data_IF_014736526270
#
_entry.id   IF_014736526270
#
_cell.length_a   1.000
_cell.length_b   1.000
_cell.length_c   1.000
_cell.angle_alpha   90.00
_cell.angle_beta   90.00
_cell.angle_gamma   90.00
#
_symmetry.space_group_name_H-M   'P 1'
#
loop_
_entity.id
_entity.type
_entity.pdbx_description
1 polymer ?
#
# COMPACT_ATOMS: atom_id res chain seq x y z
N UNK A 1 8.25 26.35 -7.87
CA UNK A 1 8.98 26.58 -6.60
C UNK A 1 9.66 25.11 -6.00
N UNK A 2 11.58 25.52 -5.37
CA UNK A 2 11.79 24.61 -5.45
C UNK A 2 11.81 23.78 -3.72
N UNK A 3 11.43 22.12 -3.54
CA UNK A 3 11.51 21.99 -2.28
C UNK A 3 12.26 20.97 -1.87
N UNK A 4 12.99 20.58 -0.63
CA UNK A 4 14.06 20.16 0.02
C UNK A 4 13.26 19.11 0.34
N UNK A 5 13.50 17.60 0.00
CA UNK A 5 13.47 16.07 0.09
C UNK A 5 14.57 15.80 1.20
N UNK A 6 13.74 15.28 2.17
CA UNK A 6 14.54 15.06 3.57
C UNK A 6 14.24 13.56 4.18
N UNK A 7 15.42 12.37 4.21
CA UNK A 7 15.24 11.43 5.06
C UNK A 7 15.74 11.15 6.20
N UNK A 8 15.34 10.61 6.97
CA UNK A 8 16.27 10.31 8.97
C UNK A 8 16.95 11.47 8.97
N UNK A 9 15.77 13.07 8.97
CA UNK A 9 16.29 14.12 9.82
C UNK A 9 17.55 14.82 8.72
N UNK A 10 17.94 14.21 7.43
CA UNK A 10 18.76 14.50 6.53
C UNK A 10 18.08 15.44 5.62
N UNK A 11 18.87 16.43 4.39
CA UNK A 11 18.66 16.64 3.23
C UNK A 11 19.01 15.50 2.55
N UNK A 12 17.74 14.40 1.92
CA UNK A 12 18.60 14.24 0.93
C UNK A 12 18.45 14.53 -0.60
N UNK A 13 17.89 15.65 -0.97
CA UNK A 13 18.24 16.44 -2.10
C UNK A 13 16.71 17.51 -2.01
N UNK A 14 17.00 18.08 -3.50
CA UNK A 14 15.62 19.02 -4.08
C UNK A 14 14.76 18.66 -5.26
N UNK A 15 13.94 19.16 -5.29
CA UNK A 15 13.10 18.80 -6.26
C UNK A 15 12.05 19.94 -6.83
N UNK A 16 12.03 20.14 -8.62
CA UNK A 16 11.62 21.56 -8.91
C UNK A 16 10.81 20.91 -9.99
N UNK A 17 9.64 21.98 -10.10
CA UNK A 17 8.19 21.57 -11.22
C UNK A 17 9.20 22.76 -12.33
N UNK A 18 9.22 22.00 -13.66
CA UNK A 18 9.45 22.83 -14.86
C UNK A 18 8.04 23.10 -15.57
N UNK A 19 7.79 24.44 -15.04
CA UNK A 19 6.16 24.49 -16.26
C UNK A 19 6.04 24.24 -17.51
N UNK A 20 7.29 25.23 -18.40
CA UNK A 20 7.44 24.90 -19.79
C UNK A 20 7.62 23.21 -20.70
N UNK A 21 8.22 22.85 -19.27
CA UNK A 21 8.51 21.31 -19.54
C UNK A 21 7.39 20.67 -19.48
N UNK A 22 6.52 20.49 -18.25
CA UNK A 22 5.61 19.62 -17.45
C UNK A 22 5.74 18.93 -16.98
N UNK A 23 7.57 18.75 -16.38
CA UNK A 23 8.10 17.72 -15.68
C UNK A 23 8.83 18.26 -14.72
N UNK A 24 9.24 17.22 -13.67
CA UNK A 24 9.95 17.54 -12.42
C UNK A 24 11.49 17.01 -12.54
N UNK A 25 12.10 17.70 -11.83
CA UNK A 25 13.69 17.53 -11.35
C UNK A 25 14.17 17.07 -10.03
N UNK A 26 14.86 16.69 -9.92
CA UNK A 26 15.28 15.66 -8.35
C UNK A 26 16.59 16.08 -8.70
N UNK A 27 17.69 16.33 -7.34
CA UNK A 27 18.85 16.34 -7.63
C UNK A 27 19.23 15.65 -5.94
N UNK A 28 20.51 14.92 -6.41
CA UNK A 28 20.58 14.48 -4.82
C UNK A 28 21.41 15.37 -4.16
N UNK A 29 21.56 15.46 -2.71
CA UNK A 29 22.20 16.25 -1.94
C UNK A 29 23.83 15.93 -2.21
N UNK A 30 24.38 16.84 -2.39
CA UNK A 30 26.70 16.47 -2.17
C UNK A 30 26.54 15.84 -0.93
N UNK A 31 26.10 15.52 0.21
CA UNK A 31 26.37 15.65 1.29
C UNK A 31 25.87 14.29 1.72
N UNK A 32 25.12 13.36 0.87
CA UNK A 32 24.41 12.03 0.82
C UNK A 32 25.78 11.28 1.28
N UNK A 33 25.25 10.23 2.14
CA UNK A 33 26.28 9.30 2.59
C UNK A 33 26.06 8.27 1.37
N UNK A 34 27.06 7.45 1.19
CA UNK A 34 27.15 6.83 0.38
C UNK A 34 26.72 5.42 0.16
N UNK A 35 26.41 5.04 1.61
CA UNK A 35 25.82 4.02 2.53
C UNK A 35 24.31 3.96 2.37
N UNK A 36 23.47 5.38 2.39
CA UNK A 36 22.68 5.38 1.80
C UNK A 36 22.22 5.04 0.96
N UNK A 37 21.38 4.76 -0.18
CA UNK A 37 20.72 4.01 -1.34
C UNK A 37 19.02 4.67 -1.28
N UNK A 38 18.73 5.27 -1.17
CA UNK A 38 17.26 5.20 -0.97
C UNK A 38 16.54 4.81 -2.55
N UNK A 39 16.66 4.78 -3.99
CA UNK A 39 16.43 4.13 -5.09
C UNK A 39 17.57 3.20 -5.78
N UNK A 40 18.12 2.32 -5.45
CA UNK A 40 19.61 2.13 -6.13
C UNK A 40 19.33 1.71 -7.35
N UNK A 41 18.45 1.18 -8.07
CA UNK A 41 17.82 0.32 -9.08
C UNK A 41 17.38 1.34 -10.28
N UNK A 42 17.04 2.63 -10.29
CA UNK A 42 17.08 3.40 -11.10
C UNK A 42 17.18 5.08 -10.73
N UNK A 43 17.28 4.92 -9.48
CA UNK A 43 17.93 6.27 -9.48
C UNK A 43 18.95 6.25 -8.04
N UNK A 44 19.92 6.13 -8.28
CA UNK A 44 21.20 5.47 -7.45
C UNK A 44 22.01 6.99 -7.54
N UNK A 45 22.69 7.37 -6.11
CA UNK A 45 23.01 8.34 -5.96
C UNK A 45 24.18 9.00 -6.47
N UNK A 46 24.77 8.47 -7.16
CA UNK A 46 26.08 8.46 -8.01
C UNK A 46 25.50 9.22 -9.18
N UNK A 47 24.36 9.27 -9.91
CA UNK A 47 24.13 9.87 -11.12
C UNK A 47 23.33 11.49 -10.71
N UNK A 48 23.10 11.76 -9.36
CA UNK A 48 22.70 12.53 -8.79
C UNK A 48 21.51 13.65 -9.48
N UNK A 49 21.18 13.79 -10.90
CA UNK A 49 20.23 14.33 -11.36
C UNK A 49 19.24 13.30 -11.83
N UNK A 50 18.03 13.58 -11.76
CA UNK A 50 16.92 12.45 -12.40
C UNK A 50 15.71 14.22 -12.80
N UNK A 51 15.43 13.84 -13.78
CA UNK A 51 14.50 14.56 -14.98
C UNK A 51 13.45 13.79 -15.37
N UNK A 52 12.24 14.03 -15.13
CA UNK A 52 10.91 13.25 -15.61
C UNK A 52 10.91 13.90 -17.37
N UNK A 53 10.41 13.11 -17.87
CA UNK A 53 8.86 14.00 -19.32
C UNK A 53 7.80 13.91 -18.81
N UNK A 54 7.01 14.50 -19.81
CA UNK A 54 5.61 14.87 -20.14
C UNK A 54 4.74 13.64 -19.62
N UNK A 55 5.61 12.37 -20.10
CA UNK A 55 4.57 10.83 -20.78
C UNK A 55 4.90 9.88 -19.26
N UNK A 56 5.12 10.81 -18.43
CA UNK A 56 5.44 9.84 -16.61
C UNK A 56 3.87 9.83 -15.87
N UNK A 57 3.02 10.07 -16.72
CA UNK A 57 1.70 10.81 -15.99
C UNK A 57 1.01 9.75 -14.36
N UNK A 58 1.40 8.21 -15.18
CA UNK A 58 1.03 7.47 -13.88
C UNK A 58 2.00 7.89 -12.10
N UNK A 59 3.14 7.90 -13.31
CA UNK A 59 4.11 8.17 -12.10
C UNK A 59 4.36 10.20 -11.55
N UNK A 60 2.87 10.92 -11.50
CA UNK A 60 2.70 11.97 -11.20
C UNK A 60 3.44 13.06 -12.28
N UNK A 61 3.98 13.04 -13.13
CA UNK A 61 5.60 13.27 -14.20
C UNK A 61 6.42 14.02 -12.64
N UNK A 62 6.54 13.03 -11.76
CA UNK A 62 7.56 12.78 -10.73
C UNK A 62 9.09 12.07 -11.04
N UNK A 63 10.24 12.22 -10.40
CA UNK A 63 10.64 10.88 -10.31
C UNK A 63 10.47 10.31 -9.12
N UNK A 64 10.86 8.86 -10.06
CA UNK A 64 10.37 7.35 -9.16
C UNK A 64 10.54 7.43 -7.83
N UNK A 65 11.41 7.81 -6.99
CA UNK A 65 11.75 7.80 -5.77
C UNK A 65 10.70 8.96 -5.12
N UNK A 66 9.92 9.81 -5.32
CA UNK A 66 9.05 10.43 -5.21
C UNK A 66 7.81 10.36 -5.11
N UNK A 67 7.50 9.62 -6.55
CA UNK A 67 6.05 9.16 -7.23
C UNK A 67 5.52 8.65 -5.88
N UNK A 68 6.10 7.38 -5.00
CA UNK A 68 5.25 6.81 -4.35
C UNK A 68 4.53 7.54 -2.89
N UNK A 69 5.13 8.70 -2.34
CA UNK A 69 4.95 9.61 -1.59
C UNK A 69 3.48 10.48 -2.02
N UNK A 70 2.36 9.88 -3.23
CA UNK A 70 1.46 10.55 -3.57
C UNK A 70 0.30 9.88 -3.72
N UNK A 71 -0.53 10.20 -2.73
CA UNK A 71 -1.67 9.85 -2.98
C UNK A 71 -2.28 9.19 -4.26
N UNK A 72 -2.87 8.04 -4.04
CA UNK A 72 -3.38 6.75 -5.18
C UNK A 72 -5.21 7.76 -5.01
N UNK A 73 -5.60 6.69 -6.44
CA UNK A 73 -7.03 7.30 -6.71
C UNK A 73 -8.01 8.20 -5.08
N UNK A 74 -8.21 6.78 -4.58
CA UNK A 74 -9.11 7.41 -2.77
C UNK A 74 -8.36 8.71 -2.78
N UNK A 75 -6.99 8.86 -2.38
CA UNK A 75 -6.28 10.08 -1.64
C UNK A 75 -6.88 11.13 -2.16
N UNK A 76 -5.99 10.96 -3.61
CA UNK A 76 -6.21 12.18 -4.55
C UNK A 76 -8.06 13.13 -4.27
N UNK A 77 -9.07 11.85 -4.44
CA UNK A 77 -10.27 12.07 -3.93
C UNK A 77 -10.71 13.10 -2.47
N UNK A 78 -9.81 12.27 -1.54
CA UNK A 78 -9.36 13.23 -0.32
C UNK A 78 -8.75 14.94 -0.31
N UNK A 79 -7.59 14.50 -0.96
CA UNK A 79 -7.04 15.98 -1.24
C UNK A 79 -7.57 16.66 -2.27
N UNK A 80 -8.44 16.64 -2.99
CA UNK A 80 -9.47 17.05 -3.38
C UNK A 80 -10.33 18.27 -2.92
N UNK A 81 -11.18 17.27 -1.94
CA UNK A 81 -12.25 17.89 -1.01
C UNK A 81 -11.27 18.76 0.30
N UNK A 82 -10.23 18.51 0.44
CA UNK A 82 -9.47 19.17 1.08
C UNK A 82 -9.12 20.58 0.86
N UNK A 83 -8.22 20.53 -0.16
CA UNK A 83 -8.25 21.65 -1.29
C UNK A 83 -9.28 23.01 -1.42
N UNK A 84 -10.30 21.96 -1.97
CA UNK A 84 -11.88 22.85 -2.20
C UNK A 84 -12.32 23.72 -0.53
N UNK A 85 -12.04 23.25 0.48
CA UNK A 85 -12.13 23.88 1.45
C UNK A 85 -10.90 25.42 1.93
N UNK A 86 -10.26 25.07 1.14
CA UNK A 86 -9.22 26.13 1.16
C UNK A 86 -9.76 27.48 -0.39
N UNK A 87 -10.36 27.33 -1.28
CA UNK A 87 -10.75 27.51 -2.48
C UNK A 87 -9.60 27.57 -3.74
N UNK A 88 -9.02 26.25 -3.22
CA UNK A 88 -7.96 25.90 -4.35
C UNK A 88 -8.34 24.60 -4.98
N UNK A 89 -8.34 24.41 -6.46
CA UNK A 89 -8.16 23.17 -6.98
C UNK A 89 -6.81 22.54 -7.27
N UNK A 90 -7.28 21.21 -7.91
CA UNK A 90 -5.95 20.13 -7.60
C UNK A 90 -5.11 20.34 -8.44
N UNK A 91 -5.97 21.29 -10.29
CA UNK A 91 -5.95 21.18 -11.32
C UNK A 91 -4.20 22.72 -11.52
N UNK A 92 -4.79 23.30 -10.43
CA UNK A 92 -4.05 24.35 -9.80
C UNK A 92 -2.65 24.57 -9.20
N UNK A 93 -2.50 23.19 -8.94
CA UNK A 93 -1.08 22.49 -7.63
C UNK A 93 -0.57 21.86 -8.92
N UNK A 94 0.59 22.21 -9.22
CA UNK A 94 1.88 20.84 -10.09
C UNK A 94 2.00 19.85 -8.68
N UNK A 95 2.74 18.75 -9.61
CA UNK A 95 3.17 17.59 -8.48
C UNK A 95 3.91 18.22 -7.11
N UNK A 96 4.96 19.01 -8.05
CA UNK A 96 5.93 19.15 -6.88
C UNK A 96 5.86 19.87 -5.83
N UNK A 97 4.32 20.72 -5.93
CA UNK A 97 3.35 21.39 -4.72
C UNK A 97 2.55 20.65 -4.24
N UNK A 98 2.44 19.80 -4.76
CA UNK A 98 1.11 18.19 -3.96
C UNK A 98 2.17 17.87 -2.91
N UNK A 99 3.88 17.50 -3.35
CA UNK A 99 4.58 16.61 -2.22
C UNK A 99 4.43 17.70 -0.98
N UNK A 100 4.25 18.80 -1.03
CA UNK A 100 4.69 19.97 0.44
C UNK A 100 2.93 19.88 0.89
N UNK A 101 1.93 19.63 0.26
CA UNK A 101 0.59 19.00 1.27
C UNK A 101 1.04 17.10 2.02
N UNK A 102 1.92 16.36 1.43
CA UNK A 102 2.06 14.84 2.00
C UNK A 102 3.12 15.84 2.98
N UNK A 103 3.91 16.68 2.79
CA UNK A 103 4.72 17.26 4.08
C UNK A 103 5.69 15.92 4.83
N UNK A 104 5.35 15.86 5.92
CA UNK A 104 6.11 14.75 7.07
C UNK A 104 4.84 13.79 7.00
N UNK A 105 4.05 13.61 6.72
CA UNK A 105 3.24 12.47 6.91
C UNK A 105 2.75 11.43 6.09
N UNK A 106 3.22 11.22 4.90
CA UNK A 106 3.66 10.72 4.03
C UNK A 106 3.96 9.09 4.25
N UNK A 107 3.71 8.15 3.75
CA UNK A 107 4.19 6.76 3.51
C UNK A 107 5.68 6.49 3.10
N UNK A 108 6.72 5.72 4.37
CA UNK A 108 7.90 5.71 3.88
C UNK A 108 8.07 7.13 4.87
N UNK A 109 9.50 7.10 4.73
CA UNK A 109 10.26 7.84 5.67
C UNK A 109 10.49 9.41 4.42
N UNK A 110 10.14 9.49 3.51
CA UNK A 110 10.59 10.64 3.39
C UNK A 110 9.52 11.96 3.50
N UNK A 111 10.06 13.02 3.30
CA UNK A 111 9.50 14.29 4.19
C UNK A 111 10.06 15.44 2.93
N UNK A 112 8.70 16.62 3.10
CA UNK A 112 9.20 17.57 2.00
C UNK A 112 8.55 18.54 2.63
N UNK A 113 9.83 19.65 2.95
CA UNK A 113 9.76 21.22 2.91
C UNK A 113 9.48 21.99 2.03
N UNK A 114 8.99 23.40 2.15
CA UNK A 114 8.20 23.62 3.39
C UNK A 114 6.86 22.48 3.14
N UNK A 115 6.59 22.31 4.46
CA UNK A 115 5.07 21.29 4.51
C UNK A 115 3.88 22.46 4.79
N UNK A 116 2.83 22.13 3.81
CA UNK A 116 1.81 23.37 3.60
C UNK A 116 0.41 23.10 4.71
N UNK A 117 1.30 22.68 5.92
CA UNK A 117 0.03 22.10 7.10
C UNK A 117 0.41 22.50 8.71
N UNK A 118 0.00 22.89 9.11
CA UNK A 118 -0.04 23.23 10.42
C UNK A 118 0.49 21.66 11.33
N UNK A 119 2.02 21.45 12.41
CA UNK A 119 2.57 20.18 12.50
C UNK A 119 1.45 19.67 13.91
N UNK A 120 0.82 20.92 14.36
CA UNK A 120 0.44 20.75 15.89
C UNK A 120 -1.34 19.99 15.81
N UNK A 121 -1.47 19.75 14.39
CA UNK A 121 -3.33 19.13 14.59
C UNK A 121 -3.36 17.58 15.17
N UNK A 122 -3.81 17.32 15.84
CA UNK A 122 -3.44 16.50 16.70
C UNK A 122 -4.82 15.44 17.32
N UNK A 123 -5.59 15.66 16.88
CA UNK A 123 -7.29 16.10 17.26
C UNK A 123 -7.64 14.16 17.39
N UNK A 124 -8.17 14.17 18.41
CA UNK A 124 -9.04 12.69 18.58
C UNK A 124 -9.89 12.24 17.49
N UNK A 125 -10.02 11.38 16.83
CA UNK A 125 -11.37 10.81 15.49
C UNK A 125 -11.80 9.61 16.11
N UNK A 126 -12.67 9.38 15.12
CA UNK A 126 -13.92 8.13 15.05
C UNK A 126 -14.13 7.66 14.04
N UNK A 127 -14.21 6.23 14.24
CA UNK A 127 -13.87 5.44 12.86
C UNK A 127 -15.45 6.04 12.05
N UNK A 128 -16.66 5.82 12.93
CA UNK A 128 -18.35 6.13 12.48
C UNK A 128 -17.59 7.52 11.59
N UNK A 129 -16.99 8.36 12.11
CA UNK A 129 -17.13 10.09 11.38
C UNK A 129 -15.79 9.92 10.08
N UNK A 130 -14.82 8.99 10.40
CA UNK A 130 -14.25 8.64 8.73
C UNK A 130 -14.52 8.24 8.12
N UNK A 131 -15.84 7.24 8.40
CA UNK A 131 -16.64 6.96 7.20
C UNK A 131 -18.12 7.51 6.38
N UNK A 132 -18.58 8.33 7.32
CA UNK A 132 -19.52 9.35 7.09
C UNK A 132 -18.50 10.78 5.88
N UNK A 133 -17.53 10.57 6.61
CA UNK A 133 -16.22 11.77 5.17
C UNK A 133 -16.43 11.10 4.44
N UNK A 134 -16.03 9.67 4.15
CA UNK A 134 -15.60 9.20 3.26
C UNK A 134 -16.53 8.91 2.05
N UNK A 135 -17.90 8.54 2.58
CA UNK A 135 -19.02 8.15 2.34
C UNK A 135 -19.48 9.55 1.42
N UNK A 136 -19.26 10.74 2.05
CA UNK A 136 -20.04 12.23 1.82
C UNK A 136 -18.85 12.21 0.12
N UNK A 137 -17.28 12.35 0.81
CA UNK A 137 -16.84 13.05 -0.26
C UNK A 137 -16.80 11.93 -1.94
N UNK A 138 -16.52 10.40 -1.34
CA UNK A 138 -17.31 9.67 -2.57
C UNK A 138 -18.43 9.83 -3.34
N UNK A 139 -19.36 9.94 -2.77
CA UNK A 139 -20.90 10.28 -3.37
C UNK A 139 -20.92 11.97 -4.21
N UNK A 140 -20.07 12.61 -4.32
CA UNK A 140 -19.78 14.03 -4.82
C UNK A 140 -20.22 14.82 -4.34
N UNK A 141 -20.87 15.07 -3.13
CA UNK A 141 -22.16 15.89 -2.37
C UNK A 141 -21.19 17.11 -2.55
N UNK A 142 -21.55 18.36 -3.26
CA UNK A 142 -21.19 20.06 -3.71
C UNK A 142 -21.03 20.59 -1.99
N UNK A 143 -21.79 19.87 -0.99
CA UNK A 143 -21.12 21.07 0.17
C UNK A 143 -20.99 19.50 1.34
N UNK A 144 -19.67 19.66 1.98
CA UNK A 144 -19.80 18.22 2.65
C UNK A 144 -20.04 19.38 4.01
N UNK A 145 -20.94 19.40 4.33
CA UNK A 145 -21.72 19.92 5.79
C UNK A 145 -21.82 18.91 6.81
N UNK A 146 -20.67 19.02 7.48
CA UNK A 146 -21.11 17.92 8.68
C UNK A 146 -21.33 19.21 10.14
N UNK A 147 -22.26 19.58 10.02
CA UNK A 147 -23.10 20.64 10.94
C UNK A 147 -22.30 20.39 12.41
N UNK A 148 -21.85 18.98 12.30
CA UNK A 148 -21.23 18.74 13.73
C UNK A 148 -19.97 18.47 14.03
N UNK A 149 -19.46 18.69 13.28
CA UNK A 149 -17.72 18.70 13.09
C UNK A 149 -17.36 20.01 13.41
N UNK A 150 -16.31 20.27 14.18
CA UNK A 150 -15.55 21.31 14.07
C UNK A 150 -14.35 21.23 12.54
N UNK A 151 -13.90 22.02 12.12
CA UNK A 151 -13.18 22.50 10.72
C UNK A 151 -12.01 21.91 11.46
N UNK A 152 -11.29 21.54 12.37
CA UNK A 152 -9.82 20.79 12.35
C UNK A 152 -10.36 19.62 12.05
N UNK A 153 -11.34 19.00 13.24
CA UNK A 153 -11.34 17.63 13.09
C UNK A 153 -11.77 17.23 11.79
N UNK A 154 -12.37 18.09 10.89
CA UNK A 154 -13.06 17.82 9.26
C UNK A 154 -11.51 17.63 8.68
N UNK A 155 -10.78 18.87 8.71
CA UNK A 155 -9.58 18.98 8.14
C UNK A 155 -8.53 17.25 8.39
N UNK A 156 -8.27 16.99 9.61
CA UNK A 156 -7.71 16.21 9.65
C UNK A 156 -7.94 14.68 9.58
N UNK A 157 -9.67 14.80 9.07
CA UNK A 157 -10.11 12.97 8.71
C UNK A 157 -9.98 13.49 7.18
N UNK A 158 -10.04 14.41 6.19
CA UNK A 158 -9.55 14.68 4.64
C UNK A 158 -8.12 14.22 4.55
N UNK A 159 -7.06 14.86 5.57
CA UNK A 159 -5.89 14.58 5.76
C UNK A 159 -5.59 13.04 5.95
N UNK A 160 -6.15 12.67 6.88
CA UNK A 160 -5.49 10.81 6.96
C UNK A 160 -5.75 10.01 5.55
N UNK A 161 -6.82 10.22 5.45
CA UNK A 161 -7.41 9.70 3.85
C UNK A 161 -6.53 9.59 2.74
N UNK A 162 -6.13 11.26 3.04
CA UNK A 162 -5.20 11.38 1.77
C UNK A 162 -3.99 10.79 1.65
N UNK A 163 -3.41 10.53 2.71
CA UNK A 163 -1.55 9.93 2.74
C UNK A 163 -1.77 8.49 2.20
N UNK A 164 -3.03 7.60 2.32
CA UNK A 164 -2.88 6.40 1.90
C UNK A 164 -3.52 5.76 0.32
N UNK A 165 -2.49 5.12 -0.48
CA UNK A 165 -2.49 4.64 -1.73
C UNK A 165 -3.83 3.60 -1.57
N UNK A 166 -4.23 3.46 -2.96
CA UNK A 166 -5.18 2.30 -3.61
C UNK A 166 -6.44 2.75 -3.78
N UNK A 167 -8.00 2.30 -4.05
CA UNK A 167 -8.65 2.40 -5.04
C UNK A 167 -10.29 2.44 -3.52
N UNK A 168 -10.12 1.99 -2.51
CA UNK A 168 -11.05 1.74 -1.61
C UNK A 168 -10.64 3.01 -0.91
N UNK A 169 -11.71 3.30 0.01
CA UNK A 169 -11.73 4.34 1.49
C UNK A 169 -10.76 3.82 2.10
N UNK A 170 -9.89 4.39 2.68
CA UNK A 170 -8.80 4.02 3.50
C UNK A 170 -8.70 5.46 4.89
N UNK A 171 -7.86 4.82 5.75
CA UNK A 171 -7.38 6.35 6.40
C UNK A 171 -6.15 5.48 7.15
N UNK A 172 -5.04 6.42 7.50
CA UNK A 172 -3.59 6.47 8.02
C UNK A 172 -3.90 6.69 9.72
N UNK A 173 -4.38 5.79 10.70
CA UNK A 173 -4.60 6.10 12.43
C UNK A 173 -3.98 5.46 12.90
N UNK A 174 -3.39 6.21 14.20
CA UNK A 174 -2.80 5.98 15.13
C UNK A 174 -4.02 5.18 16.89
N UNK A 175 -3.88 3.66 17.03
CA UNK A 175 -4.92 3.11 17.83
C UNK A 175 -4.15 3.06 19.20
N UNK A 176 -4.22 3.98 20.77
CA UNK A 176 -4.31 3.33 21.47
C UNK A 176 -5.43 1.99 21.97
N UNK A 177 -4.62 1.31 22.91
CA UNK A 177 -5.77 0.35 23.35
C UNK A 177 -5.21 -0.76 25.06
N UNK A 178 -6.79 -0.10 25.57
CA UNK A 178 -6.46 -0.84 27.01
C UNK A 178 -6.10 -2.45 27.11
N UNK A 179 -5.48 -2.60 28.42
CA UNK A 179 -5.38 -3.65 28.87
C UNK A 179 -5.74 -5.28 28.14
N UNK A 180 -7.36 -4.82 28.12
CA UNK A 180 -8.10 -5.94 27.24
C UNK A 180 -8.50 -5.54 25.73
N UNK A 181 -7.56 -5.23 25.30
CA UNK A 181 -6.88 -4.74 23.77
C UNK A 181 -8.09 -3.64 23.21
N UNK A 182 -9.08 -3.37 23.67
CA UNK A 182 -9.93 -2.97 23.22
C UNK A 182 -9.60 -1.24 22.84
N UNK A 183 -10.08 -0.41 21.67
CA UNK A 183 -9.70 0.59 21.41
C UNK A 183 -10.59 1.49 22.09
N UNK A 184 -9.48 2.48 22.60
CA UNK A 184 -9.85 3.84 23.97
C UNK A 184 -9.92 5.01 22.62
N UNK A 185 -8.70 4.76 22.01
CA UNK A 185 -8.60 6.63 21.76
C UNK A 185 -7.58 5.99 20.07
N UNK A 186 -8.42 7.13 19.04
CA UNK A 186 -8.00 6.63 17.71
C UNK A 186 -7.28 8.17 17.42
N UNK A 187 -6.43 8.38 16.69
CA UNK A 187 -5.82 9.72 16.15
C UNK A 187 -4.88 9.34 14.77
N UNK A 188 -4.70 10.35 14.51
CA UNK A 188 -3.53 10.55 12.99
C UNK A 188 -2.74 9.47 13.50
N UNK A 189 -2.64 8.65 12.17
CA UNK A 189 -1.43 7.66 12.05
C UNK A 189 -0.81 8.00 11.45
N UNK A 190 -0.53 9.23 10.98
CA UNK A 190 0.64 10.05 9.99
C UNK A 190 1.68 10.87 10.53
N UNK A 191 1.68 11.12 11.90
CA UNK A 191 2.38 11.78 12.63
C UNK A 191 2.74 10.81 13.71
N UNK A 192 3.92 11.28 14.18
CA UNK A 192 4.54 10.40 15.88
C UNK A 192 3.36 10.95 16.88
N UNK A 193 3.05 9.23 17.61
CA UNK A 193 1.69 10.11 18.72
C UNK A 193 2.84 9.71 20.13
N UNK A 194 2.52 9.93 21.23
CA UNK A 194 2.85 9.35 22.47
C UNK A 194 2.90 7.81 22.61
N UNK A 195 4.12 7.55 23.61
CA UNK A 195 4.14 5.93 24.20
C UNK A 195 2.68 5.24 24.04
N UNK A 196 2.66 4.32 23.64
CA UNK A 196 1.09 3.25 23.70
C UNK A 196 0.42 3.24 22.89
N UNK A 197 0.53 4.00 21.33
CA UNK A 197 0.04 3.86 20.49
C UNK A 197 0.36 3.16 19.09
N UNK A 198 -0.30 2.56 18.79
CA UNK A 198 -0.14 1.55 17.30
C UNK A 198 -0.27 2.49 16.36
N UNK A 199 0.38 2.06 14.87
CA UNK A 199 -0.08 3.18 13.55
C UNK A 199 -0.58 1.47 12.73
N UNK A 200 -1.89 1.93 11.89
CA UNK A 200 -2.63 1.12 11.69
C UNK A 200 -2.73 2.08 10.13
N UNK A 201 -3.23 1.32 9.22
CA UNK A 201 -4.08 1.58 7.70
C UNK A 201 -5.74 0.60 8.10
N UNK A 202 -6.74 1.81 8.16
CA UNK A 202 -7.77 1.22 8.33
C UNK A 202 -8.68 1.35 7.03
N UNK A 203 -9.07 -0.08 6.61
CA UNK A 203 -9.60 -0.16 5.26
C UNK A 203 -11.19 0.48 5.49
N UNK A 204 -11.84 1.18 4.65
CA UNK A 204 -13.15 1.69 5.14
C UNK A 204 -14.19 0.43 4.86
N UNK A 205 -14.92 -0.13 5.53
CA UNK A 205 -16.19 -1.19 4.79
C UNK A 205 -17.36 -0.15 4.03
N UNK A 206 -17.74 -0.25 2.88
CA UNK A 206 -19.38 0.04 2.86
C UNK A 206 -19.12 1.41 2.22
N UNK A 207 -17.57 1.76 2.11
CA UNK A 207 -17.62 3.07 1.50
C UNK A 207 -16.50 2.89 0.10
N UNK A 208 -17.02 3.04 -1.12
CA UNK A 208 -16.55 2.39 -2.25
C UNK A 208 -17.64 2.84 -3.03
N UNK A 209 -17.33 3.52 -4.56
CA UNK A 209 -17.75 4.06 -5.32
C UNK A 209 -19.35 2.91 -5.96
N UNK A 210 -19.00 1.75 -5.78
CA UNK A 210 -19.80 0.62 -6.40
C UNK A 210 -21.13 0.24 -5.34
N UNK A 211 -20.63 0.27 -4.19
CA UNK A 211 -21.88 -0.20 -2.95
C UNK A 211 -21.44 1.07 -1.61
N UNK A 212 -22.21 2.31 -2.07
CA UNK A 212 -22.10 3.09 -1.67
C UNK A 212 -23.19 2.65 0.03
N UNK A 213 -22.97 2.71 1.56
CA UNK A 213 -23.35 2.47 2.20
C UNK A 213 -23.60 1.18 2.78
N UNK A 214 -23.79 0.15 1.90
CA UNK A 214 -23.79 -1.48 1.83
C UNK A 214 -22.40 -1.88 2.20
N UNK A 215 -22.33 -2.88 3.42
CA UNK A 215 -21.28 -3.98 3.69
C UNK A 215 -21.33 -5.05 2.99
N UNK A 216 -20.35 -4.85 1.98
CA UNK A 216 -20.01 -5.68 1.02
C UNK A 216 -19.20 -6.97 1.02
N UNK A 217 -18.58 -7.06 2.92
CA UNK A 217 -17.80 -8.08 3.95
C UNK A 217 -16.57 -8.28 2.99
N UNK A 218 -15.88 -7.05 2.66
CA UNK A 218 -14.44 -7.56 1.90
C UNK A 218 -13.61 -7.35 3.42
N UNK A 219 -13.90 -6.24 4.18
CA UNK A 219 -13.19 -6.29 5.26
C UNK A 219 -12.67 -7.84 5.97
N UNK A 220 -14.06 -8.88 6.05
CA UNK A 220 -14.16 -10.27 6.44
C UNK A 220 -13.14 -11.18 5.47
N UNK A 221 -13.45 -10.82 4.36
CA UNK A 221 -12.71 -12.02 3.68
C UNK A 221 -11.31 -10.88 3.12
N UNK A 222 -10.94 -10.25 3.42
CA UNK A 222 -9.68 -9.78 3.53
C UNK A 222 -8.95 -10.26 4.99
N UNK A 223 -9.32 -10.15 6.12
CA UNK A 223 -9.08 -11.00 7.49
C UNK A 223 -8.91 -12.57 7.75
N UNK A 224 -9.89 -13.02 6.29
CA UNK A 224 -9.36 -14.68 6.33
C UNK A 224 -8.68 -14.92 5.28
N UNK A 225 -7.86 -13.76 4.43
CA UNK A 225 -6.82 -14.14 4.10
C UNK A 225 -5.74 -14.23 4.55
N UNK A 226 -5.85 -13.25 5.52
CA UNK A 226 -4.41 -12.80 6.44
C UNK A 226 -4.15 -14.11 7.18
N UNK A 227 -5.39 -14.74 7.54
CA UNK A 227 -5.26 -15.85 8.65
C UNK A 227 -4.58 -16.99 7.53
N UNK A 228 -5.34 -16.98 6.27
CA UNK A 228 -4.65 -18.23 5.18
C UNK A 228 -2.98 -17.95 5.50
N UNK A 229 -2.86 -16.39 4.94
CA UNK A 229 -1.93 -16.12 5.04
C UNK A 229 -0.59 -16.47 5.79
N UNK A 230 -1.11 -16.35 6.91
CA UNK A 230 -0.23 -16.84 7.66
C UNK A 230 0.08 -18.58 8.38
N UNK A 231 -1.07 -19.45 8.20
CA UNK A 231 -1.04 -20.67 7.88
C UNK A 231 -0.15 -21.27 7.08
N UNK A 232 -0.09 -20.50 5.60
CA UNK A 232 0.93 -20.72 4.67
C UNK A 232 2.19 -20.43 4.97
N UNK A 233 2.53 -19.44 6.24
CA UNK A 233 3.60 -19.04 7.21
C UNK A 233 4.26 -17.77 6.20
N UNK A 234 3.62 -17.16 5.72
CA UNK A 234 3.86 -15.75 4.92
C UNK A 234 4.34 -14.95 6.20
N UNK A 235 5.18 -14.17 5.94
CA UNK A 235 5.11 -13.20 7.23
C UNK A 235 4.58 -11.85 6.01
N UNK A 236 3.57 -11.67 7.13
CA UNK A 236 2.68 -10.84 6.94
C UNK A 236 2.13 -9.35 7.81
N UNK A 237 1.70 -8.54 7.51
CA UNK A 237 1.41 -7.84 8.73
C UNK A 237 0.44 -7.59 9.38
N UNK A 238 0.60 -7.65 11.12
CA UNK A 238 -0.36 -7.65 11.89
C UNK A 238 -1.78 -6.91 11.09
N UNK A 239 -3.01 -8.03 11.41
CA UNK A 239 -4.17 -7.26 10.68
C UNK A 239 -5.35 -7.79 11.34
N UNK A 240 -6.26 -6.66 11.71
CA UNK A 240 -7.82 -7.31 12.75
C UNK A 240 -8.96 -7.01 11.91
N UNK A 241 -9.98 -7.02 12.39
CA UNK A 241 -11.40 -6.72 12.35
C UNK A 241 -11.42 -5.67 13.16
N UNK A 242 -12.55 -4.41 12.76
CA UNK A 242 -13.18 -4.06 13.85
C UNK A 242 -14.67 -3.48 13.44
N UNK A 243 -15.42 -3.88 14.06
CA UNK A 243 -17.04 -4.06 14.29
C UNK A 243 -16.82 -2.82 14.82
N UNK A 244 -17.65 -1.74 13.94
CA UNK A 244 -18.69 -0.92 13.98
C UNK A 244 -20.36 -0.88 13.19
N UNK A 245 -21.09 -0.22 14.05
CA UNK A 245 -22.47 -0.02 13.07
C UNK A 245 -22.90 -1.35 11.97
N UNK A 246 -22.10 -2.42 12.49
CA UNK A 246 -22.48 -4.01 11.68
C UNK A 246 -22.09 -3.53 10.73
N UNK A 247 -20.97 -2.95 10.11
CA UNK A 247 -19.47 -2.75 9.41
C UNK A 247 -18.26 -3.70 9.79
N UNK A 248 -17.30 -4.03 9.19
CA UNK A 248 -16.58 -5.13 9.24
C UNK A 248 -14.90 -4.17 8.98
N UNK A 249 -14.57 -3.54 9.32
CA UNK A 249 -13.23 -2.50 8.74
C UNK A 249 -12.48 -3.23 9.19
N UNK A 250 -11.27 -3.74 7.79
CA UNK A 250 -9.96 -4.18 8.18
C UNK A 250 -8.60 -3.31 8.46
N UNK A 251 -8.09 -3.11 9.64
CA UNK A 251 -7.00 -2.73 10.19
C UNK A 251 -5.86 -3.34 9.38
N UNK A 252 -4.85 -3.13 9.37
CA UNK A 252 -3.45 -3.57 9.18
C UNK A 252 -2.36 -2.84 9.68
N UNK A 253 -1.36 -3.34 10.57
CA UNK A 253 -0.40 -2.58 11.20
C UNK A 253 0.80 -2.13 10.49
N UNK A 254 0.71 -0.74 10.21
CA UNK A 254 1.42 0.13 9.37
C UNK A 254 3.26 -0.41 9.87
N UNK A 255 4.21 -1.30 8.55
CA UNK A 255 5.43 -1.75 8.52
C UNK A 255 6.15 -0.77 8.53
N UNK A 256 5.60 0.57 8.20
CA UNK A 256 7.13 1.96 7.52
C UNK A 256 6.58 2.84 8.68
N UNK A 257 6.27 2.51 10.18
CA UNK A 257 6.71 2.41 11.07
C UNK A 257 7.37 1.92 12.34
N UNK A 258 8.07 2.42 13.21
CA UNK A 258 8.08 1.12 14.29
C UNK A 258 6.69 1.46 15.43
N UNK A 259 6.96 0.68 16.94
CA UNK A 259 6.00 0.96 17.82
C UNK A 259 6.56 2.53 18.04
N UNK A 260 7.38 2.59 18.27
CA UNK A 260 7.70 4.63 18.99
C UNK A 260 7.02 5.43 17.33
N UNK A 261 6.84 4.99 16.80
CA UNK A 261 6.02 5.91 15.58
C UNK A 261 7.45 6.58 14.44
N UNK A 262 9.08 5.83 14.59
CA UNK A 262 10.26 6.53 13.92
C UNK A 262 9.31 5.64 12.78
N UNK A 263 9.94 6.28 11.31
CA UNK A 263 9.53 6.25 9.83
C UNK A 263 10.85 5.21 9.56
N UNK A 264 10.27 4.08 8.63
CA UNK A 264 11.28 3.28 7.94
C UNK A 264 10.97 3.75 6.55
N UNK A 265 12.42 3.90 5.53
CA UNK A 265 11.56 4.22 4.11
C UNK A 265 11.29 3.15 3.59
N UNK A 266 10.80 3.28 2.75
CA UNK A 266 9.64 2.46 1.73
C UNK A 266 9.89 2.50 0.37
N UNK A 267 9.99 1.47 -0.67
CA UNK A 267 9.65 1.73 -1.48
C UNK A 267 8.84 0.57 -2.72
N UNK A 268 8.09 1.29 -3.29
CA UNK A 268 6.96 -0.06 -3.98
C UNK A 268 8.29 -0.76 -4.94
N UNK A 269 7.82 -1.96 -5.14
CA UNK A 269 8.50 -2.49 -6.91
C UNK A 269 8.03 -1.70 -8.23
N UNK A 270 6.92 -1.01 -8.38
CA UNK A 270 6.63 -0.04 -9.30
C UNK A 270 7.61 1.23 -9.49
N UNK A 271 7.55 1.56 -8.09
CA UNK A 271 8.70 2.81 -8.35
C UNK A 271 10.46 2.21 -8.22
N UNK A 272 10.60 1.57 -7.30
CA UNK A 272 11.64 0.91 -7.66
C UNK A 272 12.85 -0.09 -9.22
N UNK A 273 11.57 -0.35 -9.90
CA UNK A 273 11.79 -0.86 -11.15
C UNK A 273 11.40 -0.27 -12.28
N UNK A 274 10.82 0.90 -11.78
CA UNK A 274 10.17 1.93 -12.89
C UNK A 274 9.19 1.49 -14.10
N UNK A 275 8.32 0.11 -13.03
CA UNK A 275 7.05 -0.28 -13.73
C UNK A 275 6.14 0.24 -13.77
N UNK A 276 5.36 0.62 -14.93
CA UNK A 276 3.69 1.73 -14.31
C UNK A 276 2.74 0.75 -14.24
N UNK A 277 1.96 0.45 -13.33
CA UNK A 277 1.24 -0.55 -12.50
C UNK A 277 -0.40 -0.14 -13.42
N UNK A 278 -0.60 0.78 -14.40
CA UNK A 278 -1.97 1.00 -15.17
C UNK A 278 -1.70 0.34 -16.39
N UNK A 279 -0.43 0.12 -17.13
CA UNK A 279 -0.40 -1.45 -17.73
C UNK A 279 -0.72 -2.46 -17.20
N UNK A 280 -1.49 -3.26 -17.96
CA UNK A 280 -1.91 -4.26 -17.81
C UNK A 280 -0.48 -5.19 -18.35
N UNK A 281 0.07 -6.86 -17.67
CA UNK A 281 0.61 -6.90 -17.87
C UNK A 281 2.00 -6.60 -18.06
N UNK A 282 2.72 -5.36 -17.59
CA UNK A 282 3.87 -5.11 -17.49
C UNK A 282 4.88 -5.34 -16.61
N UNK A 283 4.47 -6.73 -16.08
CA UNK A 283 4.98 -7.21 -14.67
C UNK A 283 5.10 -8.27 -14.74
N UNK A 284 6.17 -8.73 -14.43
CA UNK A 284 6.58 -10.56 -13.75
C UNK A 284 7.40 -10.57 -12.54
N UNK A 285 7.28 -12.07 -12.15
CA UNK A 285 7.92 -12.11 -10.69
C UNK A 285 9.36 -12.44 -10.77
N UNK A 286 9.66 -12.55 -12.20
CA UNK A 286 11.51 -12.44 -12.59
C UNK A 286 12.09 -11.31 -11.81
N UNK A 287 11.38 -10.01 -12.58
CA UNK A 287 12.12 -9.05 -12.53
C UNK A 287 11.86 -8.61 -10.83
N UNK A 288 10.68 -8.78 -10.24
CA UNK A 288 10.82 -8.78 -8.76
C UNK A 288 12.01 -9.67 -8.59
N UNK A 289 12.43 -10.90 -8.56
CA UNK A 289 13.58 -11.26 -7.81
C UNK A 289 14.86 -10.87 -8.48
N UNK A 290 14.60 -10.38 -9.40
CA UNK A 290 16.24 -9.52 -9.87
C UNK A 290 15.80 -8.78 -9.26
N UNK A 291 15.13 -7.64 -8.83
CA UNK A 291 15.25 -6.61 -7.98
C UNK A 291 15.58 -6.89 -6.46
N UNK A 292 15.22 -7.99 -6.09
CA UNK A 292 15.99 -8.37 -5.17
C UNK A 292 17.37 -9.09 -4.76
N UNK A 293 17.71 -9.39 -5.89
CA UNK A 293 19.14 -10.20 -6.00
C UNK A 293 20.12 -8.59 -6.48
N UNK A 294 19.39 -7.17 -6.59
CA UNK A 294 20.26 -6.66 -6.91
C UNK A 294 20.50 -6.03 -5.32
N UNK A 295 19.43 -5.93 -4.85
CA UNK A 295 19.27 -4.74 -3.16
C UNK A 295 20.17 -6.15 -2.00
N UNK A 296 20.69 -6.75 -3.18
CA UNK A 296 21.25 -7.73 -1.62
C UNK A 296 20.91 -8.66 -0.95
N UNK A 297 19.03 -8.92 -1.32
CA UNK A 297 18.28 -10.06 0.19
C UNK A 297 18.57 -11.10 0.12
N UNK A 298 19.01 -11.40 1.51
CA UNK A 298 19.51 -12.94 1.68
C UNK A 298 18.09 -13.71 1.57
N UNK A 299 18.30 -14.92 1.47
CA UNK A 299 18.17 -16.18 0.52
C UNK A 299 16.30 -16.47 1.51
N UNK A 300 16.64 -16.01 2.87
CA UNK A 300 15.27 -16.44 3.47
C UNK A 300 14.05 -15.38 2.76
N UNK A 301 14.32 -14.13 2.19
CA UNK A 301 13.59 -13.73 1.83
C UNK A 301 12.99 -13.93 0.29
N UNK A 302 13.64 -14.89 -0.33
CA UNK A 302 13.59 -15.29 -1.80
C UNK A 302 12.79 -16.87 -0.88
N UNK A 303 12.71 -17.44 -0.08
CA UNK A 303 11.76 -18.28 0.25
C UNK A 303 10.41 -17.64 0.21
N UNK A 304 10.02 -16.48 1.32
CA UNK A 304 9.47 -15.81 1.37
C UNK A 304 8.38 -14.94 0.60
N UNK A 305 9.15 -14.89 -0.65
CA UNK A 305 8.50 -14.11 -1.64
C UNK A 305 8.12 -15.35 -2.67
N UNK A 306 8.95 -16.75 -3.17
CA UNK A 306 8.48 -17.39 -3.37
C UNK A 306 7.43 -17.81 -2.88
N UNK A 307 6.63 -18.04 -1.64
CA UNK A 307 5.55 -18.15 -0.97
C UNK A 307 4.40 -17.46 -1.23
N UNK A 308 4.65 -16.37 -1.34
CA UNK A 308 3.43 -15.34 -1.49
C UNK A 308 3.36 -15.39 -3.21
N UNK A 309 4.03 -15.72 -4.06
CA UNK A 309 3.65 -15.79 -5.50
C UNK A 309 3.02 -17.11 -5.57
N UNK A 310 3.12 -18.13 -4.65
CA UNK A 310 2.18 -19.52 -4.71
C UNK A 310 0.90 -19.20 -4.11
N UNK A 311 1.10 -18.40 -2.97
CA UNK A 311 -0.28 -18.00 -2.32
C UNK A 311 -1.16 -16.89 -3.34
N UNK A 312 -0.63 -16.08 -4.23
CA UNK A 312 -1.21 -15.64 -5.05
C UNK A 312 -2.01 -16.03 -6.41
N UNK A 313 -1.18 -17.28 -6.88
CA UNK A 313 -1.54 -18.27 -7.54
C UNK A 313 -2.31 -19.05 -7.25
N UNK A 314 -2.47 -20.09 -6.23
CA UNK A 314 -3.46 -20.52 -5.45
C UNK A 314 -4.66 -20.44 -5.14
N UNK A 315 -4.51 -19.46 -4.23
CA UNK A 315 -5.56 -18.65 -3.53
C UNK A 315 -6.53 -17.12 -4.42
N UNK A 316 -6.12 -17.38 -6.09
CA UNK A 316 -6.85 -16.30 -6.66
C UNK A 316 -6.63 -14.98 -6.14
N UNK A 317 -5.44 -14.66 -5.30
CA UNK A 317 -5.19 -13.07 -5.66
C UNK A 317 -4.67 -12.51 -7.16
N UNK A 318 -5.54 -12.03 -7.89
CA UNK A 318 -5.06 -11.64 -9.12
C UNK A 318 -4.91 -9.98 -9.26
N UNK A 319 -4.77 -9.52 -8.10
CA UNK A 319 -4.14 -8.37 -8.21
C UNK A 319 -2.84 -8.06 -7.53
N UNK A 320 -2.20 -8.72 -7.97
CA UNK A 320 -0.60 -8.90 -7.77
C UNK A 320 0.02 -7.93 -8.83
N UNK A 321 -0.36 -6.84 -8.66
CA UNK A 321 0.72 -5.67 -9.45
C UNK A 321 1.51 -5.22 -8.98
N UNK A 322 2.05 -4.83 -9.52
CA UNK A 322 3.52 -4.32 -8.76
C UNK A 322 4.16 -3.14 -7.72
N UNK A 323 2.81 -2.60 -7.23
CA UNK A 323 2.27 -1.53 -5.69
C UNK A 323 2.04 -2.29 -4.72
N UNK A 324 1.85 -3.37 -5.34
CA UNK A 324 1.27 -4.51 -3.88
C UNK A 324 2.48 -5.22 -3.78
N UNK A 325 3.57 -4.80 -4.06
CA UNK A 325 5.13 -5.66 -3.33
C UNK A 325 5.85 -4.24 -3.05
N UNK A 326 6.41 -4.33 -1.85
CA UNK A 326 7.39 -2.92 -1.15
C UNK A 326 8.38 -3.89 -0.60
N UNK A 327 9.65 -3.05 -0.98
CA UNK A 327 10.80 -2.78 0.30
C UNK A 327 11.13 -1.91 1.06
N UNK A 328 11.81 -2.06 2.44
CA UNK A 328 12.01 -1.78 3.13
C UNK A 328 13.52 -1.66 3.34
N UNK A 329 13.71 0.01 3.33
CA UNK A 329 15.50 0.57 3.75
C UNK A 329 15.36 0.99 5.50
N UNK A 330 16.73 0.69 6.25
CA UNK A 330 16.52 1.21 7.60
C UNK A 330 17.11 1.99 7.37
N UNK A 331 17.92 2.97 8.62
CA UNK A 331 18.75 3.83 8.92
C UNK A 331 19.99 3.70 8.43
N UNK A 332 20.72 2.37 8.33
CA UNK A 332 22.12 2.05 8.00
C UNK A 332 22.48 1.56 6.24
N UNK A 333 21.05 1.82 5.57
CA UNK A 333 21.14 1.45 4.45
C UNK A 333 20.52 0.39 4.22
N UNK A 334 20.28 -0.73 5.17
CA UNK A 334 19.94 -2.21 4.79
C UNK A 334 18.43 -2.26 4.07
N UNK A 335 18.32 -3.13 3.08
CA UNK A 335 17.23 -3.38 2.38
C UNK A 335 16.68 -4.66 2.88
N UNK A 336 15.00 -4.89 2.98
CA UNK A 336 14.26 -6.22 2.95
C UNK A 336 13.24 -5.90 2.56
N UNK A 337 12.38 -7.25 1.81
CA UNK A 337 11.09 -6.69 1.44
C UNK A 337 10.40 -6.51 2.73
N UNK A 338 9.44 -5.94 2.62
CA UNK A 338 8.14 -5.42 3.37
C UNK A 338 7.09 -6.75 3.83
N UNK A 339 6.83 -7.17 5.40
CA UNK A 339 5.64 -7.87 5.14
C UNK A 339 4.69 -8.11 4.13
N UNK A 340 4.08 -8.83 3.73
CA UNK A 340 2.81 -9.08 2.46
C UNK A 340 1.67 -8.03 2.99
N UNK A 341 0.65 -7.34 2.35
CA UNK A 341 0.05 -6.71 2.21
C UNK A 341 -0.91 -7.05 1.19
N UNK A 342 -2.00 -6.58 1.39
CA UNK A 342 -3.14 -6.62 -0.23
C UNK A 342 -3.32 -8.17 -0.48
N UNK A 343 -3.53 -9.13 0.51
CA UNK A 343 -3.82 -10.18 0.02
C UNK A 343 -4.94 -10.51 -0.18
N UNK A 344 -5.99 -10.28 -0.87
CA UNK A 344 -7.25 -10.97 -1.33
C UNK A 344 -7.64 -11.87 -2.47
N UNK A 345 -8.36 -12.35 -2.09
CA UNK A 345 -9.25 -12.57 -3.51
C UNK A 345 -10.03 -12.05 -4.41
N UNK A 346 -9.17 -11.48 -5.97
CA UNK A 346 -9.53 -10.98 -6.41
C UNK A 346 -10.11 -10.93 -7.75
N UNK A 347 -9.99 -12.46 -8.12
CA UNK A 347 -10.40 -13.34 -9.42
C UNK A 347 -11.53 -12.54 -9.74
N UNK A 348 -11.80 -12.20 -10.81
CA UNK A 348 -13.04 -12.08 -11.52
C UNK A 348 -12.96 -11.80 -13.07
N UNK A 349 -13.53 -13.59 -13.48
CA UNK A 349 -14.02 -13.71 -14.88
C UNK A 349 -14.85 -12.38 -15.69
N UNK A 350 -13.77 -12.27 -16.81
CA UNK A 350 -14.11 -11.50 -17.84
C UNK A 350 -14.47 -10.23 -17.42
N UNK A 351 -13.37 -9.64 -16.16
CA UNK A 351 -12.76 -8.29 -15.77
C UNK A 351 -11.76 -8.03 -16.35
N UNK A 352 -11.55 -6.83 -16.73
CA UNK A 352 -10.71 -5.97 -17.07
C UNK A 352 -9.24 -6.03 -16.59
N UNK A 353 -9.41 -5.96 -14.95
CA UNK A 353 -7.82 -6.15 -14.48
C UNK A 353 -7.60 -7.48 -13.73
N UNK A 354 -8.43 -8.13 -13.33
CA UNK A 354 -8.56 -9.20 -12.21
C UNK A 354 -9.11 -10.61 -13.22
N UNK A 355 -9.43 -10.50 -14.15
CA UNK A 355 -9.29 -12.10 -14.69
C UNK A 355 -8.30 -12.89 -15.03
N UNK A 356 -6.95 -12.28 -15.03
CA UNK A 356 -5.89 -13.48 -15.11
C UNK A 356 -4.74 -12.47 -14.03
N UNK A 357 -3.82 -13.01 -13.73
CA UNK A 357 -2.73 -11.94 -13.14
C UNK A 357 -2.29 -10.96 -13.27
N UNK A 358 -1.71 -10.16 -12.72
CA UNK A 358 -0.92 -8.68 -13.13
C UNK A 358 0.42 -9.00 -13.27
N UNK A 359 1.28 -9.63 -12.76
CA UNK A 359 2.42 -10.32 -12.99
C UNK A 359 2.56 -11.56 -13.41
N UNK A 360 3.39 -12.18 -14.53
CA UNK A 360 3.45 -13.15 -15.29
C UNK A 360 4.68 -14.32 -14.46
N UNK A 361 4.31 -15.68 -14.74
CA UNK A 361 5.41 -16.23 -14.44
C UNK A 361 5.71 -17.24 -15.55
N UNK A 362 7.33 -17.30 -15.88
CA UNK A 362 7.10 -17.77 -17.21
C UNK A 362 6.64 -17.37 -18.28
N UNK A 363 6.03 -15.99 -18.44
CA UNK A 363 5.29 -15.47 -19.18
C UNK A 363 4.32 -15.88 -19.51
N UNK A 364 3.59 -16.78 -18.51
CA UNK A 364 2.23 -16.69 -18.78
C UNK A 364 1.64 -16.03 -17.59
N UNK A 365 0.24 -15.70 -17.37
CA UNK A 365 -0.53 -14.50 -16.66
C UNK A 365 -1.80 -15.60 -15.94
N UNK A 366 -1.82 -16.65 -16.66
CA UNK A 366 -2.78 -17.95 -16.10
C UNK A 366 -2.79 -18.90 -16.47
N UNK A 367 -3.16 -20.48 -15.91
CA UNK A 367 -3.10 -21.21 -16.56
C UNK A 367 -1.93 -21.99 -16.56
N UNK A 368 -1.23 -21.76 -15.05
CA UNK A 368 0.26 -22.40 -14.28
C UNK A 368 0.16 -23.77 -13.96
N UNK A 369 0.90 -24.40 -14.44
CA UNK A 369 1.29 -25.83 -13.88
C UNK A 369 2.07 -25.96 -13.16
N UNK A 370 2.29 -27.00 -12.26
CA UNK A 370 3.42 -27.24 -10.82
C UNK A 370 4.70 -27.23 -11.74
N UNK A 371 5.01 -27.97 -13.15
CA UNK A 371 6.28 -27.72 -13.16
C UNK A 371 6.69 -25.63 -13.84
N UNK A 372 5.82 -25.02 -14.26
CA UNK A 372 6.09 -23.50 -14.28
C UNK A 372 6.54 -22.81 -12.82
N UNK A 373 5.99 -23.44 -11.52
CA UNK A 373 6.37 -23.09 -10.38
C UNK A 373 7.46 -23.62 -10.42
N UNK A 374 7.37 -24.50 -10.35
CA UNK A 374 8.85 -25.76 -9.81
C UNK A 374 9.91 -24.86 -10.42
N UNK A 375 10.18 -24.88 -11.71
CA UNK A 375 10.96 -24.04 -13.56
C UNK A 375 11.38 -22.73 -12.44
N UNK A 376 10.23 -22.29 -12.38
CA UNK A 376 10.88 -20.79 -11.66
C UNK A 376 11.53 -20.96 -10.40
N UNK A 377 10.98 -21.94 -9.67
CA UNK A 377 11.70 -21.98 -8.56
C UNK A 377 13.23 -22.28 -8.70
N UNK A 378 13.74 -23.23 -9.44
CA UNK A 378 14.93 -23.81 -10.28
C UNK A 378 15.85 -22.51 -10.46
N UNK A 379 15.20 -21.81 -11.04
CA UNK A 379 16.01 -20.88 -11.53
C UNK A 379 16.27 -19.46 -10.45
N UNK A 380 15.35 -19.45 -9.81
CA UNK A 380 15.84 -18.37 -8.79
C UNK A 380 16.59 -19.21 -7.72
N UNK A 381 17.10 -20.66 -7.27
CA UNK A 381 17.81 -21.32 -6.22
C UNK A 381 16.78 -21.70 -5.63
N UNK A 382 15.60 -21.53 -5.02
CA UNK A 382 14.67 -21.85 -4.58
C UNK A 382 14.68 -24.02 -3.94
N UNK A 383 15.15 -23.80 -2.72
CA UNK A 383 15.64 -25.27 -2.54
C UNK A 383 14.47 -26.51 -2.11
N UNK A 384 13.87 -25.46 -1.43
CA UNK A 384 12.62 -26.32 -0.84
C UNK A 384 11.34 -26.13 -1.69
N UNK A 385 11.25 -25.78 -2.87
CA UNK A 385 10.34 -25.37 -3.51
C UNK A 385 8.99 -25.97 -3.67
N UNK A 386 8.94 -27.50 -3.59
CA UNK A 386 8.30 -28.36 -3.58
C UNK A 386 7.10 -28.57 -2.45
N UNK A 387 8.50 -28.48 -1.17
CA UNK A 387 7.43 -28.31 0.19
C UNK A 387 7.11 -27.33 0.95
N UNK A 388 7.42 -26.01 0.09
CA UNK A 388 6.91 -24.63 -0.07
C UNK A 388 5.44 -25.10 -0.33
N UNK A 389 5.14 -25.52 -1.61
CA UNK A 389 3.89 -25.53 -2.63
C UNK A 389 3.38 -26.36 -2.09
N UNK A 390 3.32 -27.71 -1.58
CA UNK A 390 2.97 -28.25 -0.34
C UNK A 390 1.87 -27.34 0.65
N UNK A 391 2.97 -26.79 1.56
CA UNK A 391 2.45 -25.97 2.79
C UNK A 391 1.28 -24.85 2.11
N UNK A 392 2.07 -23.95 1.07
CA UNK A 392 0.64 -23.20 0.72
C UNK A 392 -0.60 -23.64 0.36
N UNK A 393 -0.54 -24.88 -0.51
CA UNK A 393 -1.81 -26.41 -0.92
C UNK A 393 -2.69 -26.14 0.49
N UNK A 394 -1.60 -27.04 1.43
CA UNK A 394 -2.49 -27.19 2.75
C UNK A 394 -3.46 -26.12 3.05
N UNK A 395 -2.09 -24.95 3.50
CA UNK A 395 -2.73 -23.41 4.40
C UNK A 395 -4.31 -23.18 3.67
N UNK A 396 -3.95 -23.28 2.29
CA UNK A 396 -5.17 -22.40 1.77
C UNK A 396 -6.37 -23.28 1.27
N UNK A 397 -6.41 -24.86 1.45
CA UNK A 397 -7.45 -25.89 1.86
C UNK A 397 -8.03 -25.44 2.93
N UNK A 398 -7.83 -24.82 4.01
CA UNK A 398 -8.21 -24.82 5.53
C UNK A 398 -9.35 -22.89 5.00
N UNK A 399 -9.43 -22.49 3.80
CA UNK A 399 -10.14 -21.66 3.21
C UNK A 399 -11.64 -21.71 4.08
N UNK A 400 -12.59 -23.05 3.82
CA UNK A 400 -13.78 -23.09 4.40
C UNK A 400 -14.32 -22.76 5.31
N UNK A 401 -12.64 -23.66 6.21
CA UNK A 401 -13.30 -23.30 7.99
C UNK A 401 -12.56 -22.12 8.59
N UNK A 402 -12.02 -21.07 8.21
CA UNK A 402 -11.19 -19.92 8.59
C UNK A 402 -12.45 -19.05 8.15
N UNK A 403 -12.72 -19.40 6.88
CA UNK A 403 -14.49 -18.13 6.38
C UNK A 403 -15.05 -18.35 7.43
N UNK A 404 -15.41 -19.77 7.17
CA UNK A 404 -16.97 -19.78 8.76
C UNK A 404 -16.45 -19.71 9.88
N UNK A 405 -15.23 -19.33 10.26
CA UNK A 405 -14.71 -19.12 11.81
C UNK A 405 -14.68 -17.59 11.83
N UNK A 406 -14.75 -16.54 10.58
CA UNK A 406 -14.67 -15.34 10.39
C UNK A 406 -16.24 -14.65 9.97
N UNK A 407 -17.10 -15.35 10.10
CA UNK A 407 -18.78 -15.14 9.56
C UNK A 407 -18.78 -14.34 8.04
N UNK A 408 -17.90 -15.33 7.50
CA UNK A 408 -18.25 -14.96 5.99
C UNK A 408 -19.81 -15.74 5.44
N UNK A 409 -20.49 -15.01 4.62
CA UNK A 409 -21.73 -15.97 4.11
C UNK A 409 -21.43 -17.49 3.74
N UNK A 410 -22.13 -18.04 3.72
CA UNK A 410 -21.92 -19.38 2.94
C UNK A 410 -22.10 -19.83 1.62
N UNK A 411 -22.48 -18.83 0.93
CA UNK A 411 -22.30 -18.47 -0.31
C UNK A 411 -21.00 -17.85 -1.17
N UNK A 412 -20.75 -17.07 -0.59
CA UNK A 412 -19.05 -16.34 -0.85
C UNK A 412 -18.37 -17.63 -0.58
N UNK A 413 -18.56 -18.54 1.19
CA UNK A 413 -17.72 -19.68 0.89
C UNK A 413 -17.26 -20.25 0.16
N UNK A 414 -18.76 -20.26 -0.56
CA UNK A 414 -18.74 -21.72 -1.42
C UNK A 414 -18.28 -21.41 -2.72
N UNK A 415 -18.61 -19.77 -3.45
CA UNK A 415 -18.21 -19.25 -4.38
C UNK A 415 -16.21 -19.26 -4.94
N UNK A 416 -15.77 -18.59 -3.33
CA UNK A 416 -14.48 -18.66 -3.15
C UNK A 416 -13.51 -20.00 -3.64
N UNK A 417 -14.37 -20.90 -2.64
CA UNK A 417 -13.89 -21.75 -2.66
C UNK A 417 -13.59 -22.92 -3.76
N UNK A 418 -14.77 -22.69 -5.08
CA UNK A 418 -14.91 -23.25 -6.37
C UNK A 418 -13.99 -22.59 -7.10
N UNK A 419 -13.16 -21.38 -7.16
CA UNK A 419 -12.07 -20.87 -7.80
C UNK A 419 -11.15 -21.30 -7.31
N UNK A 420 -9.95 -21.89 -6.37
CA UNK A 420 -9.21 -21.91 -5.28
C UNK A 420 -8.41 -23.13 -6.56
N UNK A 421 -6.98 -22.80 -6.35
CA UNK A 421 -6.55 -23.52 -7.63
C UNK A 421 -5.89 -24.75 -6.58
N UNK A 422 -6.12 -25.59 -5.53
CA UNK A 422 -5.18 -26.21 -4.64
C UNK A 422 -5.54 -27.60 -5.02
N UNK A 423 -5.95 -27.76 -6.14
CA UNK A 423 -6.78 -29.23 -6.90
C UNK A 423 -5.62 -29.17 -8.20
N UNK A 424 -5.20 -27.94 -8.50
CA UNK A 424 -4.48 -28.02 -10.11
C UNK A 424 -3.06 -28.39 -9.61
N UNK A 425 -2.55 -28.65 -8.58
CA UNK A 425 -0.94 -28.78 -7.99
C UNK A 425 -0.61 -29.64 -7.29
N UNK A 426 -1.73 -30.47 -6.96
CA UNK A 426 -1.89 -31.80 -6.10
C UNK A 426 -1.10 -32.99 -6.38
#
# INVERSE_FOLDING_TARGET
MIIEVMLYGKILGTAEWNADKGSSTFQYSKEISNIIEPSPIIMPTKERLFETNRNHLNFHNLPYLLSDSMPDDFGNVMMKAWLKQRDLTINEINPVDKLTYVGKRGMGALEFIPANHREDDNSIVDINTIYEVAKSVLENKKEVYFSDLDNDSLTEILRIGSSAGGARAKALIAIKRDPNKKIQEIRSGDIIQPKGYSYWLLKIDGANKQSLGESEGMGKIEFAYYKLAKEAGIEISESALHEENGRFHFLTKRFDRTDDGEKIHMQTFAALAGIDYKIQKASNYETLFRVMKRLKLPYKQYEQQYRRLLFNVIARNHDDHVKNFSFLMNKDGNWQISPAYDLCFSYRPGGTWTNVHQSSINGKYDNFTSDDLLDFAKNFGIKKAKLILEEVITAVNQWPKIAAETDIPQEKILYINKHLRTKDFS
#
